data_IF_295283742024
#
_entry.id   IF_295283742024
#
_cell.length_a   1.000
_cell.length_b   1.000
_cell.length_c   1.000
_cell.angle_alpha   90.00
_cell.angle_beta   90.00
_cell.angle_gamma   90.00
#
_symmetry.space_group_name_H-M   'P 1'
#
loop_
_entity.id
_entity.type
_entity.pdbx_description
1 polymer ?
#
# COMPACT_ATOMS: atom_id res chain seq x y z
N UNK A 1 10.33 9.49 14.54
CA UNK A 1 10.05 8.34 13.35
C UNK A 1 9.04 7.22 13.25
N UNK A 2 8.60 7.71 12.01
CA UNK A 2 7.15 6.89 11.95
C UNK A 2 7.65 5.73 11.41
N UNK A 3 7.31 4.24 11.99
CA UNK A 3 7.82 3.21 11.61
C UNK A 3 6.31 2.58 10.98
N UNK A 4 4.97 3.39 10.89
CA UNK A 4 4.02 2.21 10.12
C UNK A 4 3.01 3.71 9.73
N UNK A 5 2.15 2.86 8.80
CA UNK A 5 1.49 3.88 8.45
C UNK A 5 -0.38 3.31 8.18
N UNK A 6 -1.07 4.03 8.56
CA UNK A 6 -2.40 3.33 9.10
C UNK A 6 -3.63 4.28 8.24
N UNK A 7 -4.03 3.44 7.47
CA UNK A 7 -4.52 3.96 6.07
C UNK A 7 -5.65 4.85 6.89
N UNK A 8 -6.27 4.04 7.91
CA UNK A 8 -7.90 4.57 7.91
C UNK A 8 -7.75 6.18 8.30
N UNK A 9 -6.14 6.44 8.74
CA UNK A 9 -5.83 7.76 9.14
C UNK A 9 -5.77 8.89 7.84
N UNK A 10 -5.54 8.60 6.98
CA UNK A 10 -5.35 8.90 5.40
C UNK A 10 -6.51 9.49 4.98
N UNK A 11 -6.39 10.86 4.06
CA UNK A 11 -7.31 11.21 3.16
C UNK A 11 -7.65 10.14 2.10
N UNK A 12 -8.88 10.21 1.07
CA UNK A 12 -9.13 9.55 0.14
C UNK A 12 -8.23 10.50 -0.93
N UNK A 13 -7.69 9.01 -2.03
CA UNK A 13 -7.00 10.18 -3.25
C UNK A 13 -5.43 9.93 -2.72
N UNK A 14 -5.06 9.97 -1.44
CA UNK A 14 -3.94 9.55 -0.66
C UNK A 14 -2.99 8.33 -1.79
N UNK A 15 -1.76 8.69 -2.34
CA UNK A 15 -1.35 7.82 -2.92
C UNK A 15 0.03 7.31 -1.80
N UNK A 16 0.40 5.87 -2.30
CA UNK A 16 1.33 5.41 -1.61
C UNK A 16 2.15 4.44 -2.14
N UNK A 17 3.55 4.90 -2.17
CA UNK A 17 4.37 3.94 -2.83
C UNK A 17 4.82 3.28 -1.84
N UNK A 18 4.74 1.88 -2.25
CA UNK A 18 5.74 0.48 -1.35
C UNK A 18 6.65 -0.04 -2.42
N UNK A 19 8.05 0.25 -1.84
CA UNK A 19 8.91 -1.12 -1.98
C UNK A 19 9.09 -1.56 -1.08
N UNK A 20 8.50 -3.51 -1.73
CA UNK A 20 9.24 -4.47 -1.18
C UNK A 20 10.20 -5.11 -1.56
N UNK A 21 10.85 -6.36 -0.91
CA UNK A 21 11.60 -7.14 -1.72
C UNK A 21 11.92 -7.50 -2.87
N UNK A 22 10.28 -7.63 -2.91
CA UNK A 22 10.05 -8.01 -4.33
C UNK A 22 9.74 -7.41 -5.78
N UNK A 23 9.52 -6.49 -5.57
CA UNK A 23 8.19 -5.59 -5.99
C UNK A 23 8.28 -3.78 -5.64
N UNK A 24 7.87 -3.58 -6.50
CA UNK A 24 7.15 -1.97 -5.67
C UNK A 24 5.35 -1.74 -6.37
N UNK A 25 4.68 -1.78 -5.49
CA UNK A 25 2.86 -1.63 -5.37
C UNK A 25 2.95 0.05 -5.26
N UNK A 26 1.76 0.14 -5.99
CA UNK A 26 1.29 2.10 -5.95
C UNK A 26 -0.15 1.38 -5.44
N UNK A 27 -0.27 2.20 -4.38
CA UNK A 27 -1.71 2.16 -4.00
C UNK A 27 -2.48 3.53 -3.92
N UNK A 28 -3.27 3.61 -4.37
CA UNK A 28 -4.63 5.07 -4.03
C UNK A 28 -5.67 4.39 -3.27
N UNK A 29 -5.52 5.37 -2.35
CA UNK A 29 -6.79 4.85 -1.01
C UNK A 29 -7.85 5.03 -1.33
N UNK A 30 -9.20 4.18 -1.61
CA UNK A 30 -10.48 5.19 -1.84
C UNK A 30 -11.33 5.07 -0.90
N UNK A 31 -11.02 4.52 0.04
CA UNK A 31 -11.64 4.49 1.33
C UNK A 31 -11.42 4.33 2.59
N UNK A 32 -10.92 5.30 3.12
CA UNK A 32 -9.75 4.79 4.32
C UNK A 32 -10.18 4.44 5.72
N UNK A 33 -11.68 4.80 6.03
CA UNK A 33 -11.78 4.23 6.94
C UNK A 33 -12.27 2.57 6.91
N UNK A 34 -12.69 1.98 5.71
CA UNK A 34 -12.84 0.81 5.58
C UNK A 34 -11.64 0.29 4.81
N UNK A 35 -10.66 0.88 4.79
CA UNK A 35 -9.26 0.23 4.15
C UNK A 35 -8.92 0.05 2.78
N UNK A 36 -9.94 0.58 2.14
CA UNK A 36 -9.92 0.45 0.70
C UNK A 36 -9.35 1.10 0.07
N UNK A 37 -8.86 0.26 -0.86
CA UNK A 37 -7.46 1.23 -2.09
C UNK A 37 -7.91 0.21 -3.38
N UNK A 38 -7.40 0.85 -4.09
CA UNK A 38 -6.96 0.45 -5.34
C UNK A 38 -5.09 0.06 -5.59
N UNK A 39 -5.06 -1.07 -5.89
CA UNK A 39 -3.12 -1.62 -5.73
C UNK A 39 -2.96 -2.18 -7.27
N UNK A 40 -2.04 -1.23 -7.30
CA UNK A 40 -1.50 -2.07 -8.98
C UNK A 40 0.33 -2.06 -8.69
N UNK A 41 0.84 -2.97 -9.66
CA UNK A 41 2.32 -3.74 -9.00
C UNK A 41 2.10 -4.84 -9.24
N UNK A 42 3.49 -5.65 -9.14
CA UNK A 42 3.63 -7.38 -9.85
C UNK A 42 3.30 -7.75 -10.38
N UNK A 43 2.88 -9.12 -10.45
CA UNK A 43 2.72 -10.13 -11.46
C UNK A 43 0.90 -10.09 -10.90
N UNK A 44 0.76 -10.05 -9.25
CA UNK A 44 -0.51 -10.15 -9.08
C UNK A 44 -1.45 -8.70 -9.54
N UNK A 45 -0.92 -7.84 -9.57
CA UNK A 45 -1.91 -6.42 -9.66
C UNK A 45 -1.41 -5.72 -11.00
N UNK A 46 -1.86 -6.24 -11.92
CA UNK A 46 -0.91 -5.78 -13.21
C UNK A 46 -1.98 -5.11 -13.53
N UNK A 47 -3.07 -4.55 -13.44
CA UNK A 47 -3.81 -3.27 -13.51
C UNK A 47 -4.03 -2.97 -11.67
N UNK A 48 -4.08 -1.85 -11.80
CA UNK A 48 -5.26 -1.44 -11.04
C UNK A 48 -6.19 -2.29 -10.51
N UNK A 49 -6.41 -3.02 -9.11
CA UNK A 49 -7.33 -3.24 -8.57
C UNK A 49 -7.62 -3.32 -6.76
N UNK A 50 -9.14 -3.36 -7.26
CA UNK A 50 -9.78 -2.80 -6.05
C UNK A 50 -9.95 -4.02 -4.78
N UNK A 51 -9.10 -3.51 -3.97
CA UNK A 51 -8.57 -4.40 -2.50
C UNK A 51 -8.73 -4.00 -0.87
N UNK A 52 -8.75 -4.52 -0.07
CA UNK A 52 -8.61 -3.54 1.40
C UNK A 52 -7.14 -4.73 1.75
N UNK A 53 -6.81 -3.43 2.61
CA UNK A 53 -5.77 -3.17 3.36
C UNK A 53 -6.15 -3.69 4.80
N UNK A 54 -5.86 -4.66 6.19
CA UNK A 54 -6.83 -4.90 7.10
C UNK A 54 -5.54 -4.79 8.14
N UNK A 55 -4.35 -4.26 7.91
CA UNK A 55 -3.60 -4.14 8.89
C UNK A 55 -2.32 -2.85 8.52
N UNK A 56 -2.02 -2.48 9.41
CA UNK A 56 -0.98 -1.39 9.32
C UNK A 56 0.13 -1.46 8.30
N UNK A 57 0.90 -0.58 7.31
CA UNK A 57 1.73 -0.90 6.28
C UNK A 57 3.11 -0.56 7.28
N UNK A 58 4.09 -1.64 7.77
CA UNK A 58 5.38 -1.44 8.32
C UNK A 58 6.37 -1.83 7.79
N UNK A 59 7.39 -1.46 7.97
CA UNK A 59 8.65 -1.50 7.41
C UNK A 59 8.92 -3.18 8.26
N UNK A 60 9.55 -3.95 6.97
CA UNK A 60 9.85 -5.33 7.24
C UNK A 60 8.54 -6.20 7.42
N UNK A 61 7.54 -5.48 7.92
CA UNK A 61 6.42 -6.76 7.70
C UNK A 61 5.60 -6.72 6.11
N UNK A 62 4.85 -7.83 5.78
CA UNK A 62 4.18 -7.67 4.67
C UNK A 62 2.66 -7.36 4.49
N UNK A 63 2.60 -7.31 3.85
CA UNK A 63 0.94 -6.70 3.50
C UNK A 63 0.17 -7.68 3.06
N UNK A 64 -1.22 -7.71 3.25
CA UNK A 64 -1.95 -8.37 3.32
C UNK A 64 -2.94 -8.22 2.61
N UNK A 65 -3.83 -7.87 0.79
CA UNK A 65 -4.45 -7.73 0.22
C UNK A 65 -5.81 -8.04 0.35
N UNK A 66 -6.95 -7.97 0.82
CA UNK A 66 -7.77 -8.94 0.38
C UNK A 66 -8.52 -8.36 -0.81
N UNK A 67 -9.01 -8.94 -1.81
CA UNK A 67 -9.54 -9.28 -2.81
C UNK A 67 -10.62 -9.75 -3.64
N UNK A 68 -11.32 -9.47 -4.88
CA UNK A 68 -12.12 -10.27 -5.94
C UNK A 68 -10.90 -10.62 -6.52
N UNK A 69 -11.44 -11.96 -6.87
CA UNK A 69 -10.51 -12.76 -8.29
C UNK A 69 -11.22 -12.59 -9.49
N UNK A 70 -10.73 -13.14 -10.12
CA UNK A 70 -11.72 -13.31 -11.50
C UNK A 70 -12.91 -13.58 -11.31
N UNK A 71 -13.24 -15.15 -10.89
CA UNK A 71 -14.25 -15.62 -10.57
C UNK A 71 -15.22 -14.85 -9.73
N UNK A 72 -15.07 -13.81 -9.40
CA UNK A 72 -15.46 -12.51 -8.07
C UNK A 72 -15.51 -13.66 -6.53
N UNK A 73 -14.62 -14.40 -6.80
CA UNK A 73 -14.49 -14.93 -4.80
C UNK A 73 -13.43 -14.17 -4.11
N UNK A 74 -13.88 -14.16 -2.92
CA UNK A 74 -12.08 -13.81 -2.46
C UNK A 74 -11.51 -14.22 -2.05
N UNK A 75 -10.52 -13.44 -2.07
CA UNK A 75 -8.84 -14.01 -2.32
C UNK A 75 -8.19 -12.87 -1.91
N UNK A 76 -6.47 -13.38 -1.50
CA UNK A 76 -5.60 -12.79 -0.67
C UNK A 76 -4.43 -12.66 -1.11
N UNK A 77 -3.63 -11.90 -1.33
CA UNK A 77 -2.28 -11.63 -1.79
C UNK A 77 -1.70 -11.11 -0.65
N UNK A 78 -0.29 -11.68 -0.44
CA UNK A 78 0.45 -11.40 0.88
C UNK A 78 1.86 -11.03 -0.01
N UNK A 79 2.23 -10.14 0.22
CA UNK A 79 3.76 -9.18 -0.16
C UNK A 79 4.69 -9.87 0.30
N UNK A 80 5.82 -9.50 -0.53
CA UNK A 80 7.31 -9.95 0.71
C UNK A 80 7.30 -8.33 1.46
N UNK A 81 8.37 -8.84 2.64
CA UNK A 81 8.63 -7.60 3.51
C UNK A 81 8.79 -6.11 2.65
N UNK A 82 8.22 -4.69 3.89
CA UNK A 82 7.99 -3.83 3.08
C UNK A 82 9.85 -3.07 3.24
N UNK A 83 9.72 -2.41 2.28
CA UNK A 83 11.38 -1.40 2.23
C UNK A 83 11.08 -0.30 3.13
N UNK A 84 10.38 0.52 1.96
CA UNK A 84 9.87 1.95 2.28
C UNK A 84 8.44 1.93 2.03
N UNK A 85 7.91 3.05 2.22
CA UNK A 85 6.78 3.56 1.89
C UNK A 85 6.76 4.76 1.91
N UNK A 86 6.49 5.80 1.10
CA UNK A 86 6.53 7.09 0.43
C UNK A 86 4.52 7.43 0.21
N UNK A 87 4.34 8.83 0.88
CA UNK A 87 2.86 9.35 1.12
C UNK A 87 2.93 10.32 0.47
N UNK A 88 2.11 10.17 -0.65
CA UNK A 88 1.76 11.55 -1.34
C UNK A 88 0.11 12.08 -1.08
N UNK A 89 0.08 13.27 -0.97
CA UNK A 89 -1.02 13.89 -0.83
C UNK A 89 -2.33 13.73 -1.89
N UNK A 90 -3.29 14.04 -1.72
CA UNK A 90 -4.44 14.34 -2.71
C UNK A 90 -4.35 15.48 -3.85
N UNK A 91 -3.40 16.26 -3.26
CA UNK A 91 -3.25 17.41 -4.03
C UNK A 91 -1.83 17.20 -5.11
N UNK A 92 -0.96 15.94 -5.07
CA UNK A 92 -0.03 15.86 -5.74
C UNK A 92 1.25 15.93 -4.96
N UNK A 93 1.13 16.54 -4.45
CA UNK A 93 2.51 16.86 -3.71
C UNK A 93 3.24 16.41 -2.81
N UNK A 94 4.05 15.11 -2.88
CA UNK A 94 4.80 14.55 -2.14
C UNK A 94 5.06 15.18 -0.53
N UNK A 95 4.04 14.25 0.58
CA UNK A 95 3.56 14.94 1.91
C UNK A 95 4.75 14.50 2.42
N UNK A 96 4.99 12.92 2.89
CA UNK A 96 6.71 12.72 3.97
C UNK A 96 6.63 11.12 3.00
N UNK A 97 8.10 10.89 3.73
CA UNK A 97 8.40 9.64 4.09
C UNK A 97 8.15 9.18 5.57
N UNK A 98 6.73 8.14 5.53
CA UNK A 98 6.03 7.19 6.73
C UNK A 98 7.33 6.41 7.00
N UNK A 99 8.08 5.57 6.14
CA UNK A 99 8.80 4.88 6.21
C UNK A 99 9.82 5.12 5.29
N UNK A 100 11.13 5.33 5.47
CA UNK A 100 12.36 5.06 5.38
C UNK A 100 13.33 4.28 5.11
N UNK A 101 13.77 4.19 3.47
CA UNK A 101 14.36 3.24 3.20
C UNK A 101 15.94 3.66 4.01
N UNK A 102 16.40 2.23 4.24
CA UNK A 102 17.72 2.72 4.92
C UNK A 102 18.86 2.89 4.62
N UNK A 103 19.68 3.45 3.65
CA UNK A 103 20.69 2.78 3.04
C UNK A 103 21.67 4.41 2.79
N UNK A 104 21.90 4.82 3.88
CA UNK A 104 22.19 5.62 3.26
C UNK A 104 23.68 5.83 2.74
N UNK A 105 23.83 5.51 3.30
CA UNK A 105 24.78 5.41 3.47
C UNK A 105 24.57 5.92 2.87
#
# INVERSE_FOLDING_TARGET
MRTSIDISKLKRNTKIIVETEATVFEILVTGPKSGSVLVSGGKCFIRATKAKIVSLIQKRRAIVFMYKNKKGEDDSFTTSRVLSATVYSSDNSWHYHAIEKKDKK
#
